data_IF_902484967810
#
_entry.id   IF_902484967810
#
_cell.length_a   1.000
_cell.length_b   1.000
_cell.length_c   1.000
_cell.angle_alpha   90.00
_cell.angle_beta   90.00
_cell.angle_gamma   90.00
#
_symmetry.space_group_name_H-M   'P 1'
#
loop_
_entity.id
_entity.type
_entity.pdbx_description
1 polymer ?
#
# COMPACT_ATOMS: atom_id res chain seq x y z
N UNK A 1 15.53 -15.37 -86.42
CA UNK A 1 16.04 -14.34 -85.41
C UNK A 1 15.70 -13.18 -85.15
N UNK A 2 15.18 -12.53 -83.75
CA UNK A 2 15.70 -13.67 -82.74
C UNK A 2 13.87 -12.69 -81.38
N UNK A 3 13.89 -13.76 -81.35
CA UNK A 3 12.95 -13.83 -79.53
C UNK A 3 13.51 -12.96 -78.53
N UNK A 4 13.30 -12.05 -78.06
CA UNK A 4 13.48 -12.03 -76.90
C UNK A 4 11.97 -12.16 -75.91
N UNK A 5 11.77 -13.30 -74.95
CA UNK A 5 11.04 -13.27 -73.66
C UNK A 5 11.84 -12.24 -72.80
N UNK A 6 11.22 -11.56 -72.10
CA UNK A 6 11.54 -11.28 -70.52
C UNK A 6 10.24 -11.39 -70.04
N UNK A 7 9.95 -12.05 -69.21
CA UNK A 7 8.93 -12.56 -67.82
C UNK A 7 9.66 -11.59 -66.91
N UNK A 8 8.56 -10.88 -66.15
CA UNK A 8 9.26 -10.32 -65.20
C UNK A 8 9.13 -11.09 -63.80
N UNK A 9 10.33 -11.95 -63.23
CA UNK A 9 9.65 -12.47 -61.88
C UNK A 9 9.32 -11.37 -60.62
N UNK A 10 8.09 -11.24 -60.47
CA UNK A 10 7.94 -11.41 -58.99
C UNK A 10 7.91 -11.61 -58.30
N UNK A 11 9.20 -11.07 -57.03
CA UNK A 11 9.59 -11.45 -55.77
C UNK A 11 8.50 -11.30 -54.98
N UNK A 12 8.18 -11.85 -54.12
CA UNK A 12 7.40 -12.01 -52.65
C UNK A 12 7.52 -10.60 -51.82
N UNK A 13 7.80 -9.75 -52.02
CA UNK A 13 7.77 -8.51 -50.95
C UNK A 13 6.77 -7.95 -50.40
N UNK A 14 5.67 -8.75 -50.57
CA UNK A 14 4.71 -8.15 -49.88
C UNK A 14 3.83 -8.58 -48.77
N UNK A 15 4.80 -9.39 -48.11
CA UNK A 15 4.45 -10.16 -47.21
C UNK A 15 5.28 -9.30 -45.68
N UNK A 16 6.28 -8.79 -45.72
CA UNK A 16 6.52 -8.09 -44.81
C UNK A 16 6.04 -6.77 -44.66
N UNK A 17 5.66 -5.95 -45.53
CA UNK A 17 5.05 -4.44 -45.37
C UNK A 17 3.64 -4.42 -44.76
N UNK A 18 3.09 -5.85 -45.04
CA UNK A 18 1.52 -6.09 -44.14
C UNK A 18 1.70 -6.24 -42.96
N UNK A 19 2.53 -7.29 -42.60
CA UNK A 19 2.74 -7.51 -40.92
C UNK A 19 3.54 -6.30 -40.07
N UNK A 20 4.07 -5.20 -40.90
CA UNK A 20 5.09 -4.19 -40.22
C UNK A 20 3.70 -3.00 -39.87
N UNK A 21 2.83 -2.71 -40.49
CA UNK A 21 1.86 -2.24 -40.78
C UNK A 21 0.38 -2.52 -39.79
N UNK A 22 0.52 -4.08 -39.86
CA UNK A 22 -0.70 -4.59 -38.37
C UNK A 22 0.29 -4.49 -37.17
N UNK A 23 1.45 -4.85 -37.13
CA UNK A 23 2.40 -4.51 -35.85
C UNK A 23 2.37 -3.05 -35.41
N UNK A 24 2.25 -2.02 -35.82
CA UNK A 24 2.58 -0.59 -36.01
C UNK A 24 1.31 -0.20 -35.53
N UNK A 25 -0.17 -0.61 -36.12
CA UNK A 25 -1.34 -0.50 -35.75
C UNK A 25 -1.81 -1.39 -34.22
N UNK A 26 -1.31 -2.42 -33.92
CA UNK A 26 -1.44 -2.81 -32.74
C UNK A 26 -0.55 -2.31 -31.26
N UNK A 27 0.46 -2.37 -31.78
CA UNK A 27 1.28 -1.43 -30.79
C UNK A 27 0.59 -0.32 -30.50
N UNK A 28 -0.03 0.54 -31.69
CA UNK A 28 -0.44 2.03 -31.40
C UNK A 28 -1.96 1.96 -30.39
N UNK A 29 -2.46 0.94 -30.89
CA UNK A 29 -3.99 0.43 -29.89
C UNK A 29 -3.48 0.44 -28.56
N UNK A 30 -2.61 -0.85 -27.66
CA UNK A 30 -1.72 -0.81 -26.85
C UNK A 30 -2.04 0.76 -25.97
N UNK A 31 -1.43 1.78 -26.56
CA UNK A 31 -1.69 2.83 -25.51
C UNK A 31 -2.63 3.85 -25.48
N UNK A 32 -3.48 3.38 -26.17
CA UNK A 32 -4.72 4.28 -26.23
C UNK A 32 -6.23 3.58 -25.56
N UNK A 33 -6.07 2.59 -25.00
CA UNK A 33 -6.76 1.80 -24.30
C UNK A 33 -6.47 1.48 -22.62
N UNK A 34 -7.69 1.60 -22.62
CA UNK A 34 -7.55 1.11 -20.77
C UNK A 34 -7.74 -0.19 -20.49
N UNK A 35 -6.45 -0.32 -20.12
CA UNK A 35 -5.65 -1.71 -19.15
C UNK A 35 -6.83 -2.23 -18.01
N UNK A 36 -7.54 -3.31 -18.01
CA UNK A 36 -7.47 -4.27 -16.30
C UNK A 36 -6.27 -4.73 -15.58
N UNK A 37 -6.06 -4.01 -14.51
CA UNK A 37 -4.98 -4.32 -13.87
C UNK A 37 -5.91 -5.91 -13.26
N UNK A 38 -4.55 -7.02 -13.15
CA UNK A 38 -4.68 -8.00 -11.86
C UNK A 38 -3.91 -7.22 -10.62
N UNK A 39 -4.11 -7.04 -9.72
CA UNK A 39 -3.60 -6.66 -8.78
C UNK A 39 -3.49 -7.90 -7.53
N UNK A 40 -1.84 -7.18 -6.60
CA UNK A 40 -1.34 -7.88 -5.65
C UNK A 40 -2.41 -7.74 -4.22
N UNK A 41 -2.55 -8.76 -3.56
CA UNK A 41 -3.38 -8.93 -2.37
C UNK A 41 -2.68 -9.85 -1.56
N UNK A 42 -2.75 -8.42 -0.38
CA UNK A 42 -1.90 -9.16 1.32
C UNK A 42 -2.33 -9.67 2.06
N UNK A 43 -2.18 -11.00 3.05
CA UNK A 43 -3.14 -11.47 3.76
C UNK A 43 -2.61 -11.42 5.53
N UNK A 44 -2.28 -10.23 5.64
CA UNK A 44 -1.56 -10.09 6.77
C UNK A 44 -2.31 -10.56 8.34
N UNK A 45 -2.12 -10.73 9.10
CA UNK A 45 -2.83 -11.32 10.08
C UNK A 45 -3.40 -10.17 10.86
N UNK A 46 -3.39 -9.01 10.75
CA UNK A 46 -4.06 -7.76 11.06
C UNK A 46 -4.90 -6.96 10.49
N UNK A 47 -5.21 -7.93 9.00
CA UNK A 47 -6.21 -7.95 8.45
C UNK A 47 -7.30 -8.19 8.70
N UNK A 48 -8.85 -7.77 7.88
CA UNK A 48 -10.32 -8.29 8.10
C UNK A 48 -10.39 -9.60 7.28
N UNK A 49 -10.87 -10.71 8.14
CA UNK A 49 -11.07 -11.55 7.42
C UNK A 49 -12.26 -11.74 6.35
N UNK A 50 -11.72 -12.49 5.11
CA UNK A 50 -13.06 -12.54 4.58
C UNK A 50 -14.10 -11.29 4.01
N UNK A 51 -15.36 -11.59 3.76
CA UNK A 51 -16.69 -10.85 3.33
C UNK A 51 -16.47 -9.57 4.34
N UNK A 52 -16.26 -9.56 5.33
CA UNK A 52 -16.05 -8.62 5.96
C UNK A 52 -14.47 -7.33 5.67
N UNK A 53 -13.87 -8.00 5.10
CA UNK A 53 -13.27 -6.70 4.20
C UNK A 53 -12.90 -6.35 2.88
N UNK A 54 -13.45 -5.25 3.47
CA UNK A 54 -12.78 -4.19 1.89
C UNK A 54 -11.77 -4.88 0.91
N UNK A 55 -10.75 -5.28 1.22
CA UNK A 55 -9.48 -6.09 0.09
C UNK A 55 -10.20 -6.86 -0.70
N UNK A 56 -10.82 -8.18 0.29
CA UNK A 56 -12.01 -9.07 0.17
C UNK A 56 -12.85 -8.61 -1.30
N UNK A 57 -13.52 -7.95 -1.13
CA UNK A 57 -14.89 -7.82 -1.77
C UNK A 57 -14.49 -7.04 -3.44
N UNK A 58 -13.23 -6.35 -3.02
CA UNK A 58 -12.15 -5.99 -4.57
C UNK A 58 -11.93 -6.97 -5.25
N UNK A 59 -11.26 -7.89 -4.29
CA UNK A 59 -10.61 -9.35 -5.15
C UNK A 59 -11.61 -9.88 -5.47
N UNK A 60 -12.73 -10.14 -4.93
CA UNK A 60 -14.00 -10.78 -5.65
C UNK A 60 -14.85 -10.37 -7.25
N UNK A 61 -14.97 -9.12 -6.65
CA UNK A 61 -15.89 -8.03 -7.94
C UNK A 61 -15.07 -7.60 -9.26
N UNK A 62 -13.38 -7.42 -8.84
CA UNK A 62 -12.74 -7.03 -9.69
C UNK A 62 -12.28 -8.62 -10.70
N UNK A 63 -12.72 -9.75 -9.78
CA UNK A 63 -12.07 -11.06 -10.53
C UNK A 63 -10.74 -11.40 -10.37
N UNK A 64 -9.93 -10.74 -9.29
CA UNK A 64 -8.37 -11.12 -8.86
C UNK A 64 -7.97 -12.41 -8.74
N UNK A 65 -8.92 -13.01 -8.29
CA UNK A 65 -9.38 -14.27 -8.15
C UNK A 65 -10.39 -15.18 -7.87
N UNK A 66 -10.08 -16.29 -8.38
CA UNK A 66 -11.18 -17.25 -8.57
C UNK A 66 -12.73 -17.15 -7.12
N UNK A 67 -11.45 -17.26 -6.03
CA UNK A 67 -12.83 -17.47 -5.00
C UNK A 67 -11.93 -16.40 -3.38
N UNK A 68 -12.63 -16.29 -2.55
CA UNK A 68 -12.44 -16.03 -1.30
C UNK A 68 -12.65 -16.42 -0.14
N UNK A 69 -11.58 -16.98 0.91
CA UNK A 69 -11.78 -17.77 1.62
C UNK A 69 -11.98 -16.80 3.24
N UNK A 70 -13.27 -17.01 3.94
CA UNK A 70 -13.69 -15.91 4.39
C UNK A 70 -13.38 -16.25 6.36
N UNK A 71 -12.66 -17.23 6.19
CA UNK A 71 -11.43 -17.77 7.47
C UNK A 71 -10.16 -16.38 7.27
N UNK A 72 -9.75 -15.95 6.08
CA UNK A 72 -8.55 -15.73 5.79
C UNK A 72 -8.44 -14.13 5.92
N UNK A 73 -7.50 -13.51 6.40
CA UNK A 73 -7.15 -11.92 6.27
C UNK A 73 -6.80 -11.69 5.01
N UNK A 74 -7.72 -10.66 4.74
CA UNK A 74 -7.44 -9.72 3.28
C UNK A 74 -7.37 -8.32 3.74
N UNK A 75 -5.48 -7.80 4.03
CA UNK A 75 -5.41 -6.77 4.55
C UNK A 75 -4.97 -5.10 3.75
N UNK A 76 -4.09 -6.07 2.59
CA UNK A 76 -3.31 -4.75 1.82
C UNK A 76 -4.27 -5.08 0.16
N UNK A 77 -4.52 -4.23 -0.58
CA UNK A 77 -4.81 -4.18 -1.70
C UNK A 77 -3.86 -3.68 -3.15
N UNK A 78 -2.64 -4.29 -3.53
CA UNK A 78 -1.79 -3.33 -4.33
C UNK A 78 -1.56 -2.61 -5.85
N UNK A 79 -2.23 -1.67 -5.84
CA UNK A 79 -2.14 -1.40 -7.39
C UNK A 79 -0.59 -0.22 -7.51
N UNK A 80 0.34 -1.23 -8.40
CA UNK A 80 1.50 -0.40 -8.95
C UNK A 80 2.53 -1.96 -9.34
N UNK A 81 3.63 -1.34 -9.24
CA UNK A 81 5.25 -1.57 -9.91
C UNK A 81 6.09 -2.50 -8.87
N UNK A 82 5.60 -2.68 -7.44
CA UNK A 82 6.16 -3.04 -6.27
C UNK A 82 6.54 -3.99 -6.91
N UNK A 83 7.95 -4.47 -6.32
CA UNK A 83 8.54 -5.98 -6.45
C UNK A 83 8.30 -6.88 -5.86
N UNK A 84 7.97 -6.53 -4.89
CA UNK A 84 6.72 -7.42 -3.64
C UNK A 84 5.53 -7.91 -4.01
N UNK A 85 4.48 -7.20 -4.83
CA UNK A 85 3.11 -7.39 -5.39
C UNK A 85 3.06 -6.48 -6.75
N UNK A 86 3.93 -7.29 -7.68
CA UNK A 86 3.12 -6.71 -9.40
C UNK A 86 1.50 -6.83 -9.70
N UNK A 87 1.12 -5.59 -10.25
CA UNK A 87 0.23 -5.66 -10.82
C UNK A 87 0.50 -6.02 -12.46
N UNK A 88 -0.25 -6.71 -12.49
CA UNK A 88 -0.68 -7.46 -14.42
C UNK A 88 -1.77 -6.93 -15.05
N UNK A 89 -1.35 -6.67 -16.77
CA UNK A 89 -2.21 -6.74 -17.45
C UNK A 89 -3.19 -7.98 -17.35
N UNK A 90 -4.53 -7.89 -17.20
CA UNK A 90 -4.99 -9.09 -17.39
C UNK A 90 -5.15 -9.70 -18.78
N UNK A 91 -5.18 -8.96 -19.95
CA UNK A 91 -5.46 -9.77 -21.25
C UNK A 91 -4.00 -10.43 -21.62
N UNK A 92 -3.03 -9.77 -21.40
CA UNK A 92 -1.88 -10.57 -21.92
C UNK A 92 -0.96 -11.16 -20.44
N UNK A 93 -1.30 -11.12 -19.38
CA UNK A 93 -0.91 -11.88 -18.08
C UNK A 93 0.75 -10.75 -17.32
N UNK A 94 1.24 -10.03 -18.54
CA UNK A 94 2.34 -9.56 -18.66
C UNK A 94 2.22 -8.63 -17.21
N UNK A 95 3.43 -8.48 -16.48
CA UNK A 95 4.01 -7.44 -15.56
C UNK A 95 4.10 -6.16 -15.64
N UNK A 96 3.29 -5.37 -15.17
CA UNK A 96 3.60 -4.00 -15.42
C UNK A 96 4.52 -3.51 -15.74
N UNK A 97 5.38 -3.43 -14.58
CA UNK A 97 6.24 -2.86 -14.86
C UNK A 97 7.40 -2.95 -16.07
N UNK A 98 7.04 -4.28 -16.65
CA UNK A 98 7.75 -4.68 -17.94
C UNK A 98 6.95 -3.97 -19.13
N UNK A 99 5.79 -4.06 -19.10
CA UNK A 99 4.93 -2.94 -19.78
C UNK A 99 5.15 -1.83 -20.10
N UNK A 100 5.39 -1.70 -18.93
CA UNK A 100 5.64 0.61 -19.08
C UNK A 100 7.53 0.59 -19.06
N UNK A 101 8.39 -0.44 -18.93
CA UNK A 101 9.86 -0.60 -19.43
C UNK A 101 9.46 -0.70 -21.18
N UNK A 102 8.84 -1.48 -21.87
CA UNK A 102 8.39 -1.92 -23.52
C UNK A 102 7.57 -0.62 -23.61
N UNK A 103 6.77 0.34 -22.91
CA UNK A 103 6.21 1.00 -23.94
C UNK A 103 6.07 2.65 -22.84
N UNK A 104 7.31 3.47 -22.55
CA UNK A 104 7.31 4.32 -21.53
C UNK A 104 6.76 5.11 -21.78
N UNK A 105 5.46 5.82 -22.59
CA UNK A 105 5.16 6.59 -22.89
C UNK A 105 3.29 6.35 -22.32
N UNK A 106 3.25 5.29 -21.71
CA UNK A 106 2.33 4.74 -20.76
C UNK A 106 2.23 5.72 -19.56
N UNK A 107 3.14 5.84 -18.90
CA UNK A 107 3.43 6.73 -17.98
C UNK A 107 3.86 8.57 -18.41
N UNK A 108 3.46 9.61 -17.55
CA UNK A 108 3.70 10.43 -17.87
C UNK A 108 5.55 10.94 -17.58
N UNK A 109 5.71 11.80 -18.44
CA UNK A 109 6.97 12.20 -18.97
C UNK A 109 8.14 12.56 -17.13
N UNK A 110 6.54 13.27 -16.42
CA UNK A 110 7.33 13.22 -14.67
C UNK A 110 7.41 11.92 -14.02
N UNK A 111 7.17 11.00 -14.61
CA UNK A 111 7.22 9.24 -13.75
C UNK A 111 8.84 8.64 -14.39
N UNK A 112 9.42 9.31 -15.13
CA UNK A 112 10.49 9.09 -15.52
C UNK A 112 11.03 7.40 -15.87
N UNK A 113 9.85 6.70 -16.63
CA UNK A 113 10.04 5.59 -17.33
C UNK A 113 9.23 4.68 -16.13
N UNK A 114 8.72 4.90 -15.11
CA UNK A 114 8.16 4.34 -13.88
C UNK A 114 7.11 4.61 -12.84
N UNK A 115 6.08 4.22 -12.36
CA UNK A 115 5.38 4.73 -11.39
C UNK A 115 6.66 4.87 -10.29
N UNK A 116 6.00 6.33 -9.39
CA UNK A 116 6.78 6.70 -8.48
C UNK A 116 5.56 6.54 -7.12
N UNK A 117 5.00 5.68 -7.16
CA UNK A 117 3.48 5.61 -5.95
C UNK A 117 3.42 4.37 -5.91
N UNK A 118 2.88 3.91 -5.30
CA UNK A 118 1.95 2.56 -5.01
C UNK A 118 0.92 2.95 -4.24
N UNK A 119 -0.26 3.07 -4.76
CA UNK A 119 -1.87 2.92 -4.55
C UNK A 119 -1.93 1.61 -3.75
N UNK A 120 -2.73 1.43 -2.57
CA UNK A 120 -3.04 0.38 -2.10
C UNK A 120 -4.66 1.25 -1.09
N UNK A 121 -5.33 -0.22 -1.36
CA UNK A 121 -6.82 -0.63 -0.44
C UNK A 121 -5.99 -0.84 1.17
N UNK A 122 -6.40 -0.30 1.71
CA UNK A 122 -6.14 -1.37 3.22
C UNK A 122 -7.43 -1.21 4.15
N UNK A 123 -7.94 -3.05 4.64
CA UNK A 123 -8.63 -3.26 5.60
C UNK A 123 -8.51 -3.69 6.75
N UNK A 124 -8.09 -2.85 8.21
CA UNK A 124 -7.71 -3.30 9.19
C UNK A 124 -8.44 -3.60 10.12
N UNK A 125 -8.12 -4.90 11.00
CA UNK A 125 -8.91 -5.27 11.89
C UNK A 125 -8.12 -5.16 13.37
N UNK A 126 -7.02 -5.42 13.23
CA UNK A 126 -6.13 -4.80 14.66
C UNK A 126 -5.54 -3.72 14.28
N UNK A 127 -4.45 -3.38 15.63
CA UNK A 127 -3.80 -2.47 14.79
C UNK A 127 -2.34 -2.43 14.30
N UNK A 128 -2.19 -1.30 13.68
CA UNK A 128 -0.80 -1.68 12.71
C UNK A 128 0.07 -1.25 14.09
N UNK A 129 1.45 -1.91 13.74
CA UNK A 129 2.58 -0.88 14.22
C UNK A 129 2.80 0.55 14.46
N UNK A 130 3.42 1.03 15.32
CA UNK A 130 3.47 2.47 15.19
C UNK A 130 4.90 2.79 14.20
N UNK A 131 4.49 3.35 13.24
CA UNK A 131 5.64 3.31 12.35
C UNK A 131 5.81 4.87 11.98
N UNK A 132 7.13 4.97 11.79
CA UNK A 132 7.98 6.33 11.14
C UNK A 132 8.77 6.26 9.70
N UNK A 133 8.54 7.19 8.51
CA UNK A 133 9.88 7.08 7.27
C UNK A 133 10.48 7.89 7.41
N UNK A 134 11.72 7.10 7.12
CA UNK A 134 12.80 8.54 7.07
C UNK A 134 12.67 9.33 5.97
N UNK A 135 12.97 10.30 6.35
CA UNK A 135 13.81 11.52 5.04
C UNK A 135 15.54 10.77 4.56
N UNK A 136 15.13 10.99 3.59
CA UNK A 136 16.71 11.33 2.30
C UNK A 136 17.77 11.92 3.49
N UNK A 137 17.61 13.18 4.17
CA UNK A 137 18.38 13.93 4.98
C UNK A 137 17.94 14.05 6.25
N UNK A 138 18.62 13.63 7.24
CA UNK A 138 18.51 14.95 8.54
C UNK A 138 18.99 15.80 8.66
N UNK A 139 17.87 16.84 8.99
CA UNK A 139 17.69 18.56 9.32
C UNK A 139 18.89 18.41 10.77
N UNK A 140 19.67 18.74 10.74
CA UNK A 140 20.16 19.84 11.60
C UNK A 140 19.17 20.93 11.87
N UNK A 141 18.40 20.89 12.69
CA UNK A 141 17.38 22.54 13.27
C UNK A 141 17.90 22.19 14.91
N UNK A 142 17.82 23.66 15.05
CA UNK A 142 17.44 24.02 16.52
C UNK A 142 16.29 23.48 16.90
N UNK A 143 16.05 22.36 17.60
CA UNK A 143 14.83 22.49 18.44
C UNK A 143 14.40 23.19 19.47
N UNK A 144 13.02 23.64 18.93
CA UNK A 144 12.46 24.48 20.40
C UNK A 144 12.68 23.21 22.01
N UNK A 145 12.29 23.50 22.98
CA UNK A 145 13.09 23.30 24.39
C UNK A 145 11.79 22.78 24.39
N UNK A 146 10.43 23.02 24.07
CA UNK A 146 9.50 21.65 24.54
C UNK A 146 9.35 20.35 23.15
N UNK A 147 9.62 20.60 21.73
CA UNK A 147 10.39 19.37 21.54
C UNK A 147 11.61 18.40 22.07
N UNK A 148 12.64 19.19 22.31
CA UNK A 148 13.84 18.54 22.92
C UNK A 148 12.80 17.42 24.54
N UNK A 149 12.18 18.11 25.10
CA UNK A 149 11.74 17.76 26.16
C UNK A 149 10.88 16.48 26.06
N UNK A 150 9.64 16.59 24.66
CA UNK A 150 9.02 15.61 24.40
C UNK A 150 9.77 14.86 23.74
N UNK A 151 11.18 14.75 23.21
CA UNK A 151 12.18 13.53 22.50
C UNK A 151 12.78 12.83 24.14
N UNK A 152 12.98 13.45 25.03
CA UNK A 152 13.64 12.96 25.68
C UNK A 152 12.80 11.55 27.04
N UNK A 153 11.33 12.54 26.74
CA UNK A 153 10.04 11.31 27.42
C UNK A 153 9.82 10.35 26.19
N UNK A 154 9.92 10.74 25.28
CA UNK A 154 9.33 9.57 24.52
C UNK A 154 10.32 8.72 23.82
N UNK A 155 11.85 9.67 23.91
CA UNK A 155 12.63 8.36 24.26
C UNK A 155 13.28 7.36 25.41
N UNK A 156 12.75 7.82 26.46
CA UNK A 156 12.97 7.32 28.04
C UNK A 156 11.64 6.22 27.91
N UNK A 157 10.61 6.44 27.46
CA UNK A 157 9.34 5.20 27.26
C UNK A 157 10.21 4.41 26.55
N UNK A 158 10.44 4.51 24.95
CA UNK A 158 10.46 3.37 24.24
C UNK A 158 11.96 2.73 24.87
N UNK A 159 12.78 3.29 25.17
CA UNK A 159 14.19 2.44 25.59
C UNK A 159 14.17 2.08 27.05
N UNK A 160 12.89 2.31 27.62
CA UNK A 160 12.53 1.29 29.12
C UNK A 160 12.90 -0.27 28.94
N UNK A 161 13.06 -0.76 29.98
CA UNK A 161 12.78 -2.06 29.96
C UNK A 161 11.53 -2.59 29.82
N UNK A 162 11.64 -4.14 29.29
CA UNK A 162 10.22 -4.86 28.94
C UNK A 162 9.62 -5.33 30.33
N UNK A 163 10.13 -5.30 31.41
CA UNK A 163 9.38 -5.40 32.84
C UNK A 163 8.85 -4.38 33.71
N UNK A 164 9.40 -3.24 33.08
CA UNK A 164 9.08 -1.96 33.61
C UNK A 164 7.68 -0.86 32.52
N UNK A 165 8.07 -1.64 31.41
CA UNK A 165 6.85 -0.98 30.52
C UNK A 165 5.55 -2.12 31.05
N UNK A 166 5.79 -3.32 30.69
CA UNK A 166 4.33 -4.14 31.78
C UNK A 166 4.09 -4.26 33.04
N UNK A 167 4.64 -3.91 33.94
CA UNK A 167 4.25 -3.36 35.00
C UNK A 167 3.68 -2.11 35.14
N UNK A 168 3.85 -0.60 34.39
CA UNK A 168 3.64 0.41 34.36
C UNK A 168 2.30 0.31 33.48
N UNK A 169 2.27 -0.90 32.14
CA UNK A 169 1.15 -0.55 31.71
C UNK A 169 0.00 -1.73 32.41
N UNK A 170 0.26 -2.22 33.30
CA UNK A 170 -1.01 -3.24 33.64
C UNK A 170 -1.07 -2.30 35.20
N UNK A 171 -0.56 -1.30 35.62
CA UNK A 171 -1.08 -0.11 36.59
C UNK A 171 -1.49 0.31 36.43
N UNK A 172 -1.29 1.52 35.37
CA UNK A 172 -2.57 2.40 34.10
C UNK A 172 -3.46 1.37 34.11
N UNK A 173 -3.80 0.18 33.22
CA UNK A 173 -4.65 -0.42 33.02
C UNK A 173 -5.59 -0.76 34.25
N UNK A 174 -5.10 -1.30 35.03
CA UNK A 174 -5.80 -1.70 36.66
C UNK A 174 -6.59 -0.79 36.99
N UNK A 175 -6.04 1.05 36.68
CA UNK A 175 -6.85 2.10 37.28
C UNK A 175 -7.81 2.10 36.45
N UNK A 176 -7.36 2.26 35.19
CA UNK A 176 -8.94 2.85 34.12
C UNK A 176 -9.62 1.83 33.93
N UNK A 177 -9.71 1.00 33.92
CA UNK A 177 -10.42 -0.32 33.75
C UNK A 177 -11.59 -0.20 34.89
N UNK A 178 -11.40 0.10 36.13
CA UNK A 178 -12.54 0.48 37.27
C UNK A 178 -13.24 1.47 37.14
N UNK A 179 -13.23 2.64 36.23
CA UNK A 179 -13.74 3.61 35.94
C UNK A 179 -13.22 4.45 34.14
N UNK A 180 -13.02 3.94 33.57
CA UNK A 180 -13.42 4.57 32.05
C UNK A 180 -13.86 5.85 31.96
N UNK A 181 -12.82 6.94 31.63
CA UNK A 181 -13.78 8.48 32.01
C UNK A 181 -13.53 9.06 30.36
N UNK A 182 -13.15 8.38 29.72
CA UNK A 182 -13.17 9.08 27.71
C UNK A 182 -12.90 8.37 26.91
N UNK A 183 -12.94 8.46 25.74
CA UNK A 183 -12.30 7.70 24.46
C UNK A 183 -10.56 7.14 23.97
N UNK A 184 -10.25 7.68 25.17
CA UNK A 184 -8.57 7.75 25.38
C UNK A 184 -7.96 6.29 26.07
N UNK A 185 -8.94 6.39 27.23
CA UNK A 185 -8.90 5.65 28.18
C UNK A 185 -9.59 4.40 27.26
N UNK A 186 -10.74 4.40 26.97
CA UNK A 186 -11.62 2.95 26.00
C UNK A 186 -10.47 2.34 24.78
N UNK A 187 -9.82 3.20 24.32
CA UNK A 187 -8.26 2.53 23.12
C UNK A 187 -7.37 2.36 23.79
N UNK A 188 -7.01 2.84 25.02
CA UNK A 188 -5.82 2.10 26.07
C UNK A 188 -6.32 0.71 26.36
N UNK A 189 -7.36 0.59 27.02
CA UNK A 189 -8.23 -0.47 27.03
C UNK A 189 -8.08 -1.52 26.16
N UNK A 190 -8.15 -1.05 24.54
CA UNK A 190 -8.32 -1.76 23.33
C UNK A 190 -7.43 -2.01 23.10
N UNK A 191 -5.90 -1.19 22.70
CA UNK A 191 -4.75 -1.73 22.91
C UNK A 191 -4.25 -2.86 23.47
N UNK A 192 -4.56 -3.05 24.89
CA UNK A 192 -3.97 -3.63 25.86
C UNK A 192 -4.14 -5.31 25.50
N UNK A 193 -5.48 -5.10 25.29
CA UNK A 193 -6.28 -6.13 24.93
C UNK A 193 -6.04 -6.92 23.36
N UNK A 194 -5.56 -6.06 23.04
CA UNK A 194 -4.87 -6.77 21.38
C UNK A 194 -3.46 -7.09 21.22
N UNK A 195 -2.61 -6.73 22.32
CA UNK A 195 -1.36 -6.64 22.93
C UNK A 195 -1.06 -6.57 24.21
N UNK A 196 -1.21 -8.10 24.20
CA UNK A 196 -1.37 -8.50 26.02
C UNK A 196 0.12 -8.20 26.37
N UNK A 197 0.76 -8.14 27.64
CA UNK A 197 1.75 -8.69 28.30
C UNK A 197 2.73 -7.59 28.21
N UNK A 198 1.69 -6.17 28.22
CA UNK A 198 2.62 -4.13 28.25
C UNK A 198 3.95 -4.02 27.12
N UNK A 199 2.46 -4.07 26.01
CA UNK A 199 3.45 -3.74 24.87
C UNK A 199 3.89 -2.09 25.28
N UNK A 200 4.74 -1.57 24.84
CA UNK A 200 4.81 0.08 25.13
C UNK A 200 3.65 1.12 23.98
N UNK A 201 3.64 0.25 23.04
CA UNK A 201 2.62 1.19 22.03
C UNK A 201 1.62 1.20 22.45
N UNK A 202 0.70 0.40 23.67
CA UNK A 202 -0.25 1.34 24.74
C UNK A 202 -0.31 2.43 25.21
N UNK A 203 0.94 3.20 25.41
CA UNK A 203 1.11 4.28 25.65
C UNK A 203 0.99 5.44 24.79
N UNK A 204 1.19 4.89 23.45
CA UNK A 204 1.18 6.15 22.36
C UNK A 204 0.22 6.99 22.23
N UNK A 205 -1.37 6.67 23.09
CA UNK A 205 -2.35 7.20 22.75
C UNK A 205 -2.04 8.82 23.63
N UNK A 206 -1.32 8.56 24.65
CA UNK A 206 -1.07 9.75 25.33
C UNK A 206 0.07 10.85 24.95
N UNK A 207 0.90 10.23 23.68
CA UNK A 207 1.89 11.12 23.07
C UNK A 207 1.34 11.56 21.61
N UNK A 208 0.47 10.61 20.71
CA UNK A 208 -0.01 11.12 19.61
C UNK A 208 -1.42 11.57 19.86
N UNK A 209 -1.91 11.95 18.43
CA UNK A 209 -2.81 12.45 18.10
C UNK A 209 -4.08 11.39 18.19
N UNK A 210 -5.18 11.01 18.64
CA UNK A 210 -6.06 10.50 18.01
C UNK A 210 -7.07 11.00 17.67
N UNK A 211 -7.92 10.34 16.47
CA UNK A 211 -8.50 11.06 15.50
C UNK A 211 -9.28 10.17 14.37
N UNK A 212 -10.36 9.95 13.96
CA UNK A 212 -10.70 9.17 13.13
C UNK A 212 -11.42 10.08 11.73
N UNK A 213 -11.07 9.64 10.66
CA UNK A 213 -11.41 9.98 9.31
C UNK A 213 -12.97 9.58 8.61
N UNK A 214 -13.51 10.52 8.65
CA UNK A 214 -14.84 10.24 7.75
C UNK A 214 -14.61 9.34 6.83
N UNK A 215 -15.62 8.87 5.74
CA UNK A 215 -15.40 8.65 4.24
C UNK A 215 -15.33 9.77 3.80
N UNK A 216 -14.32 10.08 2.33
CA UNK A 216 -14.08 10.96 1.98
C UNK A 216 -12.69 12.48 2.82
N UNK A 217 -12.61 12.17 3.93
CA UNK A 217 -11.36 12.68 4.69
C UNK A 217 -10.63 12.39 3.95
N UNK A 218 -9.10 12.93 4.51
CA UNK A 218 -7.83 12.25 3.89
C UNK A 218 -6.74 13.55 4.84
N UNK A 219 -5.74 12.40 5.47
CA UNK A 219 -4.43 13.08 6.14
C UNK A 219 -3.68 12.83 5.49
N UNK A 220 -2.20 13.78 5.09
CA UNK A 220 -0.89 13.51 5.00
C UNK A 220 -0.03 12.90 5.92
N UNK A 221 0.85 12.24 6.08
CA UNK A 221 2.00 11.40 7.16
C UNK A 221 3.16 11.64 6.63
N UNK A 222 3.65 13.06 6.84
CA UNK A 222 5.01 14.08 6.43
C UNK A 222 6.16 12.61 6.62
N UNK A 223 7.22 12.49 6.62
CA UNK A 223 8.41 11.83 7.15
C UNK A 223 8.92 12.42 8.54
N UNK A 224 9.22 11.01 9.37
CA UNK A 224 9.92 11.03 10.55
C UNK A 224 8.57 11.49 11.72
N UNK A 225 7.13 11.62 11.01
CA UNK A 225 6.19 11.53 11.56
C UNK A 225 5.16 10.46 12.68
N UNK A 226 5.67 9.71 13.35
CA UNK A 226 4.88 8.06 14.08
C UNK A 226 3.52 8.16 13.89
N UNK A 227 3.10 6.79 13.65
CA UNK A 227 1.60 6.96 13.29
C UNK A 227 1.01 5.26 13.11
N UNK A 228 -0.03 5.34 13.11
CA UNK A 228 -0.54 3.80 13.11
C UNK A 228 -1.92 3.72 12.86
N UNK A 229 -2.04 2.89 12.15
CA UNK A 229 -3.54 2.61 11.65
C UNK A 229 -4.37 2.01 12.69
N UNK A 230 -5.44 2.03 13.28
CA UNK A 230 -5.60 1.47 14.86
C UNK A 230 -7.00 0.58 14.26
N UNK A 231 -7.60 1.21 12.87
CA UNK A 231 -8.89 0.03 12.60
C UNK A 231 -9.63 0.86 11.12
N UNK A 232 -10.16 0.34 10.29
CA UNK A 232 -10.91 0.96 9.28
C UNK A 232 -11.28 -0.27 8.43
N UNK A 233 -12.29 0.18 7.15
CA UNK A 233 -12.71 -0.95 6.24
C UNK A 233 -12.39 -0.13 4.87
N UNK A 234 -11.96 0.91 4.80
CA UNK A 234 -11.83 1.08 2.90
C UNK A 234 -10.66 2.36 3.46
N UNK A 235 -9.57 2.33 3.51
CA UNK A 235 -8.81 3.30 3.59
C UNK A 235 -7.84 3.32 2.43
N UNK A 236 -8.17 4.47 1.80
CA UNK A 236 -7.29 4.38 0.23
C UNK A 236 -5.74 4.95 0.90
N UNK A 237 -4.64 4.45 0.41
CA UNK A 237 -3.02 5.40 0.67
C UNK A 237 -2.40 5.02 -0.44
N UNK A 238 -1.86 6.38 -0.70
CA UNK A 238 -0.55 6.28 -1.74
C UNK A 238 0.61 6.72 -1.18
#
# INVERSE_FOLDING_TARGET
MTKDENCGKFTADGENELENDMNESAENTLFRVMHKLICSVQTYDWGKPGSRSTVAALVKEGHHANYVDDNKPYAEFWMGVHKNGPAKIEQTSEDLLNCIKNHPEMVGKHEQGTLQFLFKVLSVEKALSIQSHPTKKLLDSNEAIAKQTLKKIFTKVWASSPEAIAKAVQAFVARIKKDPKNKLDELILRLDSAYPGGDVGVFAPLLLNYFTLKPGQATFLGPNQPHAYLSGGSCLIC
#
